data_IF_443008904355
#
_entry.id   IF_443008904355
#
_cell.length_a   1.000
_cell.length_b   1.000
_cell.length_c   1.000
_cell.angle_alpha   90.00
_cell.angle_beta   90.00
_cell.angle_gamma   90.00
#
_symmetry.space_group_name_H-M   'P 1'
#
loop_
_entity.id
_entity.type
_entity.pdbx_description
1 polymer ?
#
# COMPACT_ATOMS: atom_id res chain seq x y z
N UNK A 1 -3.00 2.74 -10.74
CA UNK A 1 -4.28 3.74 -9.94
C UNK A 1 -3.16 5.03 -10.24
N UNK A 2 -4.02 6.18 -10.07
CA UNK A 2 -3.24 7.45 -9.68
C UNK A 2 -2.62 7.56 -8.34
N UNK A 3 -1.96 8.73 -8.33
CA UNK A 3 -0.80 8.91 -6.62
C UNK A 3 -2.02 9.19 -6.11
N UNK A 4 -3.43 10.21 -6.00
CA UNK A 4 -4.05 10.33 -5.12
C UNK A 4 -5.07 9.38 -4.15
N UNK A 5 -5.24 8.47 -5.38
CA UNK A 5 -6.30 6.91 -5.28
C UNK A 5 -5.01 6.25 -4.40
N UNK A 6 -3.97 5.92 -4.23
CA UNK A 6 -2.67 5.02 -3.60
C UNK A 6 -2.79 5.90 -2.24
N UNK A 7 -2.58 7.18 -2.16
CA UNK A 7 -2.59 7.62 -0.82
C UNK A 7 -3.43 7.81 0.41
N UNK A 8 -4.63 7.77 -0.50
CA UNK A 8 -6.24 7.14 0.15
C UNK A 8 -6.05 6.00 0.60
N UNK A 9 -6.07 5.02 0.15
CA UNK A 9 -5.86 3.47 0.21
C UNK A 9 -5.73 3.24 1.38
N UNK A 10 -3.62 4.11 1.90
CA UNK A 10 -2.51 3.38 2.18
C UNK A 10 -3.26 4.26 3.61
N UNK A 11 -3.63 5.54 3.83
CA UNK A 11 -4.32 6.10 4.53
C UNK A 11 -5.63 5.82 5.30
N UNK A 12 -6.25 4.98 4.86
CA UNK A 12 -7.58 4.40 5.20
C UNK A 12 -7.12 3.12 5.98
N UNK A 13 -6.15 2.40 5.36
CA UNK A 13 -5.41 1.09 6.03
C UNK A 13 -4.77 1.66 7.23
N UNK A 14 -3.98 2.24 7.34
CA UNK A 14 -3.12 2.90 8.03
C UNK A 14 -3.74 2.85 9.67
N UNK A 15 -5.59 3.99 8.97
CA UNK A 15 -6.30 4.34 10.24
C UNK A 15 -6.78 3.03 10.86
N UNK A 16 -7.07 2.06 9.67
CA UNK A 16 -7.86 0.50 10.53
C UNK A 16 -6.71 0.03 10.96
N UNK A 17 -6.11 -0.02 11.02
CA UNK A 17 -4.30 -0.72 11.79
C UNK A 17 -4.28 -2.55 11.05
N UNK A 18 -5.17 -2.23 9.66
CA UNK A 18 -5.13 -3.43 9.06
C UNK A 18 -6.17 -3.26 7.17
N UNK A 19 -5.55 -4.38 6.27
CA UNK A 19 -5.66 -3.50 5.06
C UNK A 19 -7.60 -3.38 4.92
N UNK A 20 -7.82 -3.70 5.50
CA UNK A 20 -9.70 -3.71 5.63
C UNK A 20 -10.49 -4.33 4.87
N UNK A 21 -11.94 -3.57 3.86
CA UNK A 21 -12.57 -4.43 2.80
C UNK A 21 -11.69 -3.77 1.13
N UNK A 22 -10.38 -3.89 1.69
CA UNK A 22 -9.42 -3.49 0.64
C UNK A 22 -9.91 -5.00 -0.71
N UNK A 23 -9.60 -4.59 -2.19
CA UNK A 23 -9.44 -5.70 -2.82
C UNK A 23 -7.84 -6.34 -2.77
N UNK A 24 -7.74 -7.40 -3.10
CA UNK A 24 -6.25 -7.60 -2.99
C UNK A 24 -5.07 -6.89 -3.01
N UNK A 25 -5.34 -6.36 -4.58
CA UNK A 25 -4.50 -4.83 -5.29
C UNK A 25 -4.37 -3.86 -4.20
N UNK A 26 -5.00 -3.36 -3.43
CA UNK A 26 -5.41 -2.26 -3.32
C UNK A 26 -4.58 -2.60 -1.44
N UNK A 27 -4.84 -3.81 -0.95
CA UNK A 27 -4.29 -4.15 -0.07
C UNK A 27 -3.10 -4.52 -0.24
N UNK A 28 -2.32 -5.06 -0.69
CA UNK A 28 -0.83 -5.09 -1.40
C UNK A 28 -0.33 -3.59 -1.58
N UNK A 29 -1.31 -3.00 -1.97
CA UNK A 29 -0.63 -1.62 -2.57
C UNK A 29 -0.53 -0.68 -0.91
N UNK A 30 -1.49 -0.74 -0.41
CA UNK A 30 -1.40 -0.60 1.02
C UNK A 30 -0.39 -0.98 2.07
N UNK A 31 -0.07 -2.31 1.79
CA UNK A 31 1.56 -2.62 2.56
C UNK A 31 2.91 -2.40 2.11
N UNK A 32 2.60 -2.43 0.85
CA UNK A 32 3.90 -1.83 0.22
C UNK A 32 4.12 0.02 0.61
N UNK A 33 3.19 0.50 1.00
CA UNK A 33 3.42 2.22 0.98
C UNK A 33 3.42 2.41 2.50
N UNK A 34 2.85 1.12 2.92
CA UNK A 34 2.71 1.48 4.76
C UNK A 34 4.18 0.84 5.18
N UNK A 35 5.02 -0.54 4.61
CA UNK A 35 6.29 -0.77 4.22
C UNK A 35 5.77 -1.97 5.79
N UNK A 36 4.47 -2.46 5.32
CA UNK A 36 4.05 -3.53 6.21
C UNK A 36 4.34 -5.14 5.67
N UNK A 37 5.39 -5.86 5.58
CA UNK A 37 5.67 -6.64 5.27
C UNK A 37 5.06 -7.86 6.16
N UNK A 38 4.38 -7.80 7.53
CA UNK A 38 3.96 -8.34 7.91
C UNK A 38 2.52 -9.04 7.32
N UNK A 39 1.70 -7.69 6.48
CA UNK A 39 0.63 -7.64 6.02
C UNK A 39 0.78 -8.53 5.05
N UNK A 40 2.65 -8.22 4.33
CA UNK A 40 2.14 -9.16 3.02
C UNK A 40 2.48 -10.58 3.36
N UNK A 41 2.79 -11.04 4.10
CA UNK A 41 3.43 -12.41 4.75
C UNK A 41 1.93 -13.17 5.12
N UNK A 42 1.01 -12.18 5.74
CA UNK A 42 -0.27 -12.33 6.46
C UNK A 42 -1.20 -13.08 4.93
N UNK A 43 -0.82 -11.91 4.03
CA UNK A 43 -1.66 -12.27 3.09
C UNK A 43 -0.91 -13.75 1.73
N UNK A 44 -0.04 -14.15 1.90
CA UNK A 44 0.92 -15.20 1.18
C UNK A 44 1.38 -14.66 0.05
N UNK A 45 2.06 -12.93 0.13
CA UNK A 45 2.59 -12.64 -0.80
C UNK A 45 4.25 -12.31 -0.30
N UNK A 46 5.52 -12.39 -0.90
CA UNK A 46 6.67 -11.13 -1.18
C UNK A 46 6.30 -10.37 -1.38
N UNK A 47 7.70 -9.90 -1.32
CA UNK A 47 7.33 -8.41 -2.22
C UNK A 47 7.61 -8.40 -3.23
N UNK A 48 8.38 -8.88 -4.08
CA UNK A 48 8.38 -9.12 -5.65
C UNK A 48 6.69 -9.65 -6.09
N UNK A 49 6.10 -10.38 -5.25
CA UNK A 49 5.18 -10.89 -5.93
C UNK A 49 4.31 -9.92 -5.89
N UNK A 50 4.20 -8.96 -5.09
CA UNK A 50 3.00 -8.12 -4.67
C UNK A 50 3.20 -6.65 -5.45
N UNK A 51 4.64 -6.72 -6.01
CA UNK A 51 5.17 -5.49 -7.10
C UNK A 51 4.88 -6.10 -8.41
N UNK A 52 4.30 -7.76 -8.69
CA UNK A 52 4.32 -8.44 -10.06
C UNK A 52 2.67 -8.34 -9.94
N UNK A 53 1.72 -8.02 -8.80
CA UNK A 53 0.42 -7.85 -8.63
C UNK A 53 0.24 -6.89 -8.86
N UNK A 54 0.28 -5.90 -8.57
CA UNK A 54 -0.11 -4.24 -8.60
C UNK A 54 0.30 -3.77 -10.19
N UNK A 55 -0.50 -2.72 -10.54
CA UNK A 55 -0.17 -2.20 -11.84
C UNK A 55 0.87 -1.44 -11.94
N UNK A 56 2.00 -1.55 -12.96
CA UNK A 56 2.83 -0.93 -13.09
C UNK A 56 2.79 0.96 -12.63
N UNK A 57 1.84 1.10 -13.58
CA UNK A 57 1.31 2.61 -12.82
C UNK A 57 0.79 3.12 -11.73
N UNK A 58 0.48 2.12 -10.71
CA UNK A 58 0.69 2.13 -9.54
C UNK A 58 1.73 2.18 -8.74
N UNK A 59 2.98 1.25 -9.16
CA UNK A 59 4.53 1.17 -8.72
C UNK A 59 5.16 2.30 -8.35
N UNK A 60 5.35 3.77 -9.79
CA UNK A 60 5.92 4.58 -9.48
C UNK A 60 5.53 5.58 -8.62
N UNK A 61 4.34 5.49 -8.06
CA UNK A 61 3.18 6.23 -7.26
C UNK A 61 4.02 5.81 -5.51
N UNK A 62 4.14 4.43 -4.81
CA UNK A 62 4.65 3.97 -3.45
C UNK A 62 5.32 5.03 -3.09
N UNK A 63 6.64 5.35 -3.88
CA UNK A 63 7.58 6.24 -2.85
C UNK A 63 6.98 7.78 -2.33
N UNK A 64 6.48 8.06 -3.65
CA UNK A 64 5.59 9.49 -3.24
C UNK A 64 4.87 9.08 -2.11
N UNK A 65 3.64 8.38 -2.55
CA UNK A 65 2.25 8.34 -1.22
C UNK A 65 2.79 8.16 0.04
N UNK A 66 4.11 6.98 0.29
CA UNK A 66 4.80 6.67 1.35
C UNK A 66 5.38 8.19 1.88
N UNK A 67 5.84 9.24 1.30
CA UNK A 67 6.43 10.47 1.71
C UNK A 67 5.59 10.97 1.93
N UNK A 68 4.33 11.15 1.63
CA UNK A 68 3.46 12.31 1.89
C UNK A 68 2.76 11.49 3.18
N UNK A 69 2.47 10.64 3.58
CA UNK A 69 2.27 10.20 4.74
C UNK A 69 2.96 9.91 6.00
N UNK A 70 4.24 9.51 5.85
CA UNK A 70 5.26 10.20 6.47
C UNK A 70 5.54 11.83 7.05
N UNK A 71 4.51 12.67 6.23
CA UNK A 71 4.59 13.82 6.54
C UNK A 71 3.52 14.62 7.60
N UNK A 72 2.37 13.55 7.25
CA UNK A 72 1.02 13.87 7.94
C UNK A 72 1.29 13.07 9.40
N UNK A 73 2.08 12.42 9.67
CA UNK A 73 2.26 11.63 11.21
C UNK A 73 3.71 12.41 11.53
N UNK A 74 3.55 13.34 13.07
CA UNK A 74 5.27 13.72 13.48
C UNK A 74 5.39 12.50 14.23
#
# INVERSE_FOLDING_TARGET
MNLQRVIEIARAAARMGGPGPLSTGEALTAALVLNRADWLAEMDYTIAQALDRIDPDTVQHLREAERVLRLEVP
#
